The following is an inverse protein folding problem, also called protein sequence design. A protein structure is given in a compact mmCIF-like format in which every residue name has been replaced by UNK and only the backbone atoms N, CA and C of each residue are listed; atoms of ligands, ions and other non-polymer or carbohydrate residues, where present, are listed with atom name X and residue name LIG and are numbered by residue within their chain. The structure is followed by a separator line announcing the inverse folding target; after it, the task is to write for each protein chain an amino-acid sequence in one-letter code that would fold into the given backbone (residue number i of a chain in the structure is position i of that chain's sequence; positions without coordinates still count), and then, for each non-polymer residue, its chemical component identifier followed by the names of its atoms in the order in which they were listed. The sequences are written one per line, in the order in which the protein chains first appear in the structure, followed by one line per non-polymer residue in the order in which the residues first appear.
data_IF_660351385081
#
_entry.id   IF_660351385081
#
_cell.length_a   1.000
_cell.length_b   1.000
_cell.length_c   1.000
_cell.angle_alpha   90.00
_cell.angle_beta   90.00
_cell.angle_gamma   90.00
#
_symmetry.space_group_name_H-M   'P 1'
#
loop_
_entity.id
_entity.type
_entity.pdbx_description
1 polymer ?
#
# COMPACT_ATOMS: atom_id res chain seq x y z
N UNK A 1 14.73 -10.92 2.86
CA UNK A 1 14.82 -12.20 3.69
C UNK A 1 16.55 -12.68 3.66
N UNK A 2 17.13 -12.30 2.77
CA UNK A 2 18.58 -12.91 3.07
C UNK A 2 19.32 -12.54 3.90
N UNK A 3 19.30 -10.97 4.41
CA UNK A 3 20.11 -10.21 4.82
C UNK A 3 19.63 -10.47 6.49
N UNK A 4 17.78 -11.11 6.97
CA UNK A 4 17.43 -11.48 8.46
C UNK A 4 18.24 -12.47 8.24
N UNK A 5 17.79 -13.69 7.47
CA UNK A 5 18.47 -15.00 7.80
C UNK A 5 20.26 -14.68 7.94
N UNK A 6 20.80 -13.64 7.30
CA UNK A 6 22.43 -13.91 7.95
C UNK A 6 22.65 -13.47 8.67
N UNK A 7 21.39 -12.27 9.12
CA UNK A 7 21.93 -11.77 11.07
C UNK A 7 21.52 -12.66 11.68
N UNK A 8 19.97 -13.42 11.80
CA UNK A 8 19.65 -14.30 12.96
C UNK A 8 20.53 -15.49 12.93
N UNK A 9 21.46 -15.93 11.63
CA UNK A 9 22.35 -17.09 12.22
C UNK A 9 23.72 -16.37 12.67
N UNK A 10 24.04 -15.00 13.09
CA UNK A 10 25.24 -15.02 13.38
C UNK A 10 24.67 -14.40 15.06
N UNK A 11 23.42 -14.33 15.12
CA UNK A 11 22.97 -13.80 16.70
C UNK A 11 23.08 -14.53 17.77
N UNK A 12 23.52 -14.34 18.74
CA UNK A 12 23.43 -14.88 19.87
C UNK A 12 22.74 -14.46 21.01
N UNK A 13 21.46 -15.44 21.57
CA UNK A 13 21.10 -15.14 22.60
C UNK A 13 19.96 -13.84 22.21
N UNK A 14 19.53 -13.83 20.90
CA UNK A 14 18.85 -13.01 20.26
C UNK A 14 19.73 -11.50 20.27
N UNK A 15 20.86 -11.15 20.89
CA UNK A 15 21.59 -9.92 20.21
C UNK A 15 22.46 -10.37 18.84
N UNK A 16 23.05 -8.71 18.07
CA UNK A 16 23.82 -9.12 17.44
C UNK A 16 25.11 -8.21 18.01
N UNK A 17 26.30 -9.58 17.72
CA UNK A 17 27.37 -9.03 18.08
C UNK A 17 27.74 -7.81 17.37
N UNK A 18 28.72 -6.91 17.62
CA UNK A 18 29.27 -5.95 17.34
C UNK A 18 30.34 -5.99 16.12
N UNK A 19 29.16 -4.74 15.00
CA UNK A 19 29.82 -4.61 13.40
C UNK A 19 29.10 -6.01 12.76
N UNK A 20 28.30 -6.56 13.33
CA UNK A 20 27.60 -7.55 12.12
C UNK A 20 26.64 -6.47 11.35
N UNK A 21 25.88 -5.86 11.90
CA UNK A 21 25.46 -4.69 10.31
C UNK A 21 26.21 -4.45 9.64
N UNK A 22 26.93 -3.44 10.21
CA UNK A 22 28.01 -3.08 9.38
C UNK A 22 28.85 -3.90 8.34
N UNK A 23 28.79 -5.50 8.87
CA UNK A 23 29.63 -6.46 7.98
C UNK A 23 28.57 -6.52 6.75
N UNK A 24 26.92 -7.07 7.23
CA UNK A 24 26.03 -7.05 6.21
C UNK A 24 25.25 -5.61 5.73
N UNK A 25 25.94 -5.05 5.53
CA UNK A 25 25.81 -3.60 4.92
C UNK A 25 26.35 -4.04 3.51
N UNK A 26 27.93 -4.36 4.17
CA UNK A 26 29.05 -4.62 3.09
C UNK A 26 28.63 -5.85 2.20
N UNK A 27 28.19 -7.11 3.00
CA UNK A 27 28.29 -8.50 1.86
C UNK A 27 26.81 -7.65 0.73
N UNK A 28 25.79 -7.04 1.50
CA UNK A 28 24.64 -6.77 0.66
C UNK A 28 24.55 -5.92 -0.11
N UNK A 29 25.75 -4.83 -0.06
CA UNK A 29 25.66 -3.99 -0.63
C UNK A 29 24.39 -2.95 -0.67
N UNK A 30 24.35 -2.90 0.85
CA UNK A 30 23.08 -1.70 1.03
C UNK A 30 23.34 -1.30 2.47
N UNK A 31 22.55 -0.08 2.31
CA UNK A 31 22.72 1.29 3.61
C UNK A 31 22.82 0.37 4.73
N UNK A 32 23.55 1.00 5.98
CA UNK A 32 23.19 0.51 7.16
C UNK A 32 21.79 0.50 7.73
N UNK A 33 21.43 1.82 7.17
CA UNK A 33 19.85 1.89 8.13
C UNK A 33 19.43 1.10 7.04
N UNK A 34 19.07 0.08 6.05
CA UNK A 34 18.34 -0.90 5.39
C UNK A 34 18.29 -1.78 6.61
N UNK A 35 20.14 -2.47 6.23
CA UNK A 35 19.97 -3.71 7.80
C UNK A 35 19.26 -3.42 8.57
N UNK A 36 18.89 -2.10 9.93
CA UNK A 36 19.19 -1.88 10.56
C UNK A 36 17.47 -2.01 10.70
N UNK A 37 16.87 -1.06 9.86
CA UNK A 37 15.13 -1.41 9.35
C UNK A 37 14.88 -3.08 9.13
N UNK A 38 15.94 -3.73 8.66
CA UNK A 38 15.09 -5.22 8.39
C UNK A 38 15.31 -5.86 9.72
N UNK A 39 16.39 -5.82 10.78
CA UNK A 39 16.92 -6.27 11.78
C UNK A 39 15.31 -5.97 12.87
N UNK A 40 14.95 -4.57 12.89
CA UNK A 40 13.87 -4.02 14.13
C UNK A 40 12.44 -4.80 13.66
N UNK A 41 12.77 -5.55 12.13
CA UNK A 41 11.47 -6.30 12.08
C UNK A 41 11.57 -7.56 11.80
N UNK A 42 12.55 -8.01 12.67
CA UNK A 42 12.46 -9.57 12.88
C UNK A 42 11.85 -10.21 13.47
N UNK A 43 10.85 -9.91 14.26
CA UNK A 43 9.42 -10.49 14.65
C UNK A 43 8.47 -10.61 13.98
N UNK A 44 8.11 -9.70 13.15
CA UNK A 44 7.30 -9.85 11.92
C UNK A 44 7.91 -9.79 10.46
N UNK A 45 8.85 -11.20 10.04
CA UNK A 45 9.40 -11.35 9.09
C UNK A 45 8.57 -11.39 7.70
N UNK A 46 7.23 -11.69 7.96
CA UNK A 46 5.75 -11.24 7.13
C UNK A 46 6.21 -9.96 6.17
N UNK A 47 6.12 -8.64 7.46
CA UNK A 47 6.10 -7.46 6.88
C UNK A 47 7.09 -6.77 5.75
N UNK A 48 8.33 -7.80 6.02
CA UNK A 48 9.35 -7.74 4.99
C UNK A 48 9.19 -8.05 3.59
N UNK A 49 8.10 -9.49 3.40
CA UNK A 49 7.46 -9.70 2.35
C UNK A 49 6.47 -9.46 1.60
N UNK A 50 5.84 -8.74 2.11
CA UNK A 50 4.65 -7.96 2.24
C UNK A 50 4.97 -6.40 1.15
N UNK A 51 4.51 -6.83 0.24
CA UNK A 51 4.60 -6.05 -0.66
C UNK A 51 4.42 -4.67 -0.14
N UNK A 52 4.92 -3.29 -0.61
CA UNK A 52 3.73 -2.25 -0.41
C UNK A 52 2.80 -1.33 -0.90
N UNK A 53 1.67 -2.40 -0.07
CA UNK A 53 0.64 -1.79 -0.53
C UNK A 53 0.15 -0.35 -0.58
N UNK A 54 0.42 0.61 -1.99
CA UNK A 54 0.28 1.88 -1.15
C UNK A 54 -0.64 2.04 -0.25
N UNK A 55 -0.98 2.82 0.89
CA UNK A 55 -2.07 2.79 1.43
C UNK A 55 -3.00 3.64 0.20
N UNK A 56 -4.43 3.44 0.45
CA UNK A 56 -5.18 3.77 -0.27
C UNK A 56 -5.65 5.18 0.44
N UNK A 57 -4.66 6.38 -0.37
CA UNK A 57 -5.48 7.85 -0.18
C UNK A 57 -6.71 7.36 -0.12
N UNK A 58 -7.58 8.18 1.55
CA UNK A 58 -8.74 7.87 1.92
C UNK A 58 -10.05 8.62 0.85
N UNK A 59 -11.09 8.36 0.63
CA UNK A 59 -11.74 9.12 -0.20
C UNK A 59 -11.73 10.40 -0.29
N UNK A 60 -11.37 11.54 -1.51
CA UNK A 60 -11.00 12.73 -1.33
C UNK A 60 -12.32 12.73 -1.31
N UNK A 61 -13.73 12.07 -1.92
CA UNK A 61 -15.24 13.09 -1.74
C UNK A 61 -15.84 11.96 -1.33
N UNK A 62 -16.36 11.69 0.22
CA UNK A 62 -17.00 10.79 0.50
C UNK A 62 -18.63 11.03 0.62
N UNK A 63 -18.91 11.83 -0.18
CA UNK A 63 -20.36 12.03 -0.53
C UNK A 63 -20.81 12.01 -1.85
N UNK A 64 -20.24 11.26 -2.64
CA UNK A 64 -19.91 11.07 -3.86
C UNK A 64 -21.11 9.92 -4.05
N UNK A 65 -21.42 8.86 -3.23
CA UNK A 65 -22.67 8.36 -3.24
C UNK A 65 -23.89 8.68 -3.44
N UNK A 66 -24.22 9.58 -2.20
CA UNK A 66 -25.11 10.37 -2.52
C UNK A 66 -25.36 11.12 -3.22
N UNK A 67 -24.44 11.92 -4.11
CA UNK A 67 -24.33 12.62 -5.18
C UNK A 67 -24.41 12.08 -6.82
N UNK A 68 -24.09 10.50 -6.48
CA UNK A 68 -24.83 9.62 -7.89
C UNK A 68 -26.21 9.04 -7.96
N UNK A 69 -26.64 9.19 -6.59
CA UNK A 69 -27.85 8.88 -6.06
C UNK A 69 -28.99 9.77 -6.31
N UNK A 70 -28.59 11.03 -6.74
CA UNK A 70 -29.41 12.61 -7.40
C UNK A 70 -29.54 12.20 -8.53
N UNK A 71 -28.19 11.68 -8.96
CA UNK A 71 -28.25 11.93 -10.70
C UNK A 71 -29.51 11.28 -11.85
N UNK A 72 -29.92 11.55 -12.56
CA UNK A 72 -30.81 10.87 -13.49
C UNK A 72 -30.67 9.51 -13.97
N UNK A 73 -31.11 8.61 -13.76
CA UNK A 73 -30.77 7.35 -14.63
C UNK A 73 -29.87 7.41 -15.69
N UNK A 74 -30.57 8.02 -16.69
CA UNK A 74 -30.06 8.15 -17.93
C UNK A 74 -28.21 8.55 -18.24
N UNK A 75 -28.04 9.25 -17.37
CA UNK A 75 -26.75 9.64 -17.22
C UNK A 75 -25.67 8.95 -16.21
N UNK A 76 -26.66 8.03 -16.01
CA UNK A 76 -25.85 6.60 -14.95
C UNK A 76 -25.22 6.03 -15.68
N UNK A 77 -25.41 5.82 -17.24
CA UNK A 77 -25.26 4.58 -17.97
C UNK A 77 -24.02 4.62 -18.06
N UNK A 78 -23.11 5.92 -18.49
CA UNK A 78 -21.42 5.65 -18.65
C UNK A 78 -20.92 6.50 -17.45
N UNK A 79 -19.57 5.88 -17.52
CA UNK A 79 -18.53 6.47 -16.19
C UNK A 79 -18.22 8.49 -16.67
N UNK A 80 -18.45 8.33 -18.38
CA UNK A 80 -18.17 9.54 -18.90
C UNK A 80 -19.81 10.71 -18.52
N UNK A 81 -20.32 10.19 -18.69
CA UNK A 81 -21.66 10.90 -18.37
C UNK A 81 -22.02 11.02 -17.18
N UNK A 82 -21.43 10.10 -16.17
CA UNK A 82 -21.62 10.35 -14.69
C UNK A 82 -20.88 11.33 -13.68
N UNK A 83 -19.63 11.35 -14.52
CA UNK A 83 -18.47 12.11 -13.76
C UNK A 83 -18.79 13.60 -14.67
N UNK A 84 -19.52 13.82 -16.04
CA UNK A 84 -20.09 15.31 -15.68
C UNK A 84 -20.86 15.39 -15.20
N UNK A 85 -22.26 14.64 -14.75
CA UNK A 85 -23.50 15.27 -13.80
C UNK A 85 -22.37 15.20 -12.67
N UNK A 86 -21.66 14.91 -12.33
CA UNK A 86 -21.41 14.58 -10.27
C UNK A 86 -20.70 15.69 -10.41
N UNK A 87 -19.84 16.49 -11.81
CA UNK A 87 -18.89 17.12 -11.66
C UNK A 87 -17.89 16.73 -10.94
N UNK A 88 -17.28 15.95 -11.25
CA UNK A 88 -15.83 14.55 -11.15
C UNK A 88 -14.71 14.11 -12.24
N UNK A 89 -13.43 14.10 -12.03
CA UNK A 89 -13.23 13.47 -13.18
C UNK A 89 -13.49 11.82 -13.22
N UNK A 90 -13.76 11.36 -14.36
CA UNK A 90 -13.95 9.95 -14.75
C UNK A 90 -12.81 9.14 -13.69
N UNK A 91 -11.58 9.24 -13.80
CA UNK A 91 -11.26 8.72 -12.71
C UNK A 91 -11.22 8.34 -11.23
N UNK A 92 -11.78 9.14 -11.42
CA UNK A 92 -12.54 9.25 -9.46
C UNK A 92 -13.47 8.16 -9.58
N UNK A 93 -14.57 8.25 -10.71
CA UNK A 93 -15.47 7.45 -10.75
C UNK A 93 -15.41 5.68 -10.54
N UNK A 94 -14.49 5.71 -11.69
CA UNK A 94 -13.60 4.39 -11.98
C UNK A 94 -12.62 3.55 -10.59
N UNK A 95 -12.09 4.82 -9.90
CA UNK A 95 -11.66 4.46 -8.44
C UNK A 95 -12.54 4.05 -7.61
N UNK A 96 -13.80 4.64 -7.78
CA UNK A 96 -14.62 4.17 -6.67
C UNK A 96 -15.28 3.31 -6.83
N UNK A 97 -15.48 3.00 -7.71
CA UNK A 97 -16.44 1.60 -9.33
C UNK A 97 -15.16 0.48 -8.34
N UNK A 98 -14.28 0.58 -8.63
CA UNK A 98 -13.14 -0.75 -8.02
C UNK A 98 -12.88 -0.56 -6.86
N UNK A 99 -13.06 0.40 -6.04
CA UNK A 99 -12.97 0.08 -4.60
C UNK A 99 -14.22 -0.64 -3.63
N UNK A 100 -14.91 -0.48 -4.62
CA UNK A 100 -16.47 -0.68 -4.01
C UNK A 100 -17.12 0.18 -3.54
N UNK A 101 -17.20 1.43 -3.81
CA UNK A 101 -17.51 2.41 -2.68
C UNK A 101 -18.92 3.05 -3.72
N UNK A 102 -19.02 2.77 -4.88
CA UNK A 102 -19.92 2.78 -5.59
C UNK A 102 -20.31 1.77 -6.38
N UNK A 103 -21.80 1.26 -6.62
CA UNK A 103 -22.34 -0.43 -7.95
C UNK A 103 -22.50 0.15 -9.11
N UNK A 104 -22.16 -0.41 -9.82
CA UNK A 104 -23.40 -0.11 -11.26
C UNK A 104 -24.67 -1.09 -10.77
N UNK A 105 -25.42 -0.57 -10.92
CA UNK A 105 -27.01 -0.44 -11.08
C UNK A 105 -27.26 -0.95 -12.88
N UNK A 106 -26.78 -2.45 -12.78
CA UNK A 106 -27.42 -3.14 -13.56
C UNK A 106 -28.86 -3.14 -13.99
#
# INVERSE_FOLDING_TARGET
MAILLSLTGKAVNEVLPHGAKASASRVFSCHRDTVTAVWSKKATPEVLLARSCRRSNGLRYPDIADRVEKVPLPLRQTQRSLAQAVGVPRTIIQRYLKAGYLRRRT
#
